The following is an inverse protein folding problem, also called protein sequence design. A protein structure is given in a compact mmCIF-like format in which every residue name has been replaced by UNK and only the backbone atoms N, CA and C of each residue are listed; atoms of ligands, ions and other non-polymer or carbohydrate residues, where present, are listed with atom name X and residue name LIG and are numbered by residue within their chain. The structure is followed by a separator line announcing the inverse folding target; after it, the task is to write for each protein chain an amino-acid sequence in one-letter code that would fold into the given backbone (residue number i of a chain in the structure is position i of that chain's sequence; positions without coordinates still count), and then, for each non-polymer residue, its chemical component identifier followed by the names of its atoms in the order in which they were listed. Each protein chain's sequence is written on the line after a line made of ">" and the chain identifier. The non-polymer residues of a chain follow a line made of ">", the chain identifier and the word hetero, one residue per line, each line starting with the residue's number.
data_IF_886121038813
#
_entry.id   IF_886121038813
#
_cell.length_a   1.000
_cell.length_b   1.000
_cell.length_c   1.000
_cell.angle_alpha   90.00
_cell.angle_beta   90.00
_cell.angle_gamma   90.00
#
_symmetry.space_group_name_H-M   'P 1'
#
loop_
_entity.id
_entity.type
_entity.pdbx_description
1 polymer ?
#
# COMPACT_ATOMS: atom_id res chain seq x y z
N UNK A 1 26.44 13.60 -3.33
CA UNK A 1 25.00 13.19 -4.49
C UNK A 1 23.91 12.98 -3.96
N UNK A 2 23.50 14.02 -4.35
CA UNK A 2 22.11 15.32 -3.68
C UNK A 2 21.28 14.26 -3.89
N UNK A 3 20.13 13.76 -2.55
CA UNK A 3 19.13 12.64 -3.18
C UNK A 3 18.30 13.29 -4.22
N UNK A 4 17.58 12.54 -5.11
CA UNK A 4 16.38 13.17 -5.93
C UNK A 4 15.36 13.06 -5.17
N UNK A 5 15.21 13.99 -4.41
CA UNK A 5 13.50 13.30 -3.40
C UNK A 5 12.60 13.73 -4.91
N UNK A 6 11.37 12.24 -4.33
CA UNK A 6 9.89 12.69 -5.32
C UNK A 6 9.40 13.25 -4.89
N UNK A 7 8.64 14.79 -5.46
CA UNK A 7 7.70 15.52 -4.82
C UNK A 7 6.32 14.52 -5.35
N UNK A 8 5.98 13.87 -6.17
CA UNK A 8 4.79 13.15 -6.37
C UNK A 8 4.81 11.98 -7.44
N UNK A 9 4.25 11.20 -7.57
CA UNK A 9 4.14 9.92 -8.14
C UNK A 9 2.73 9.84 -8.33
N UNK A 10 2.06 8.42 -9.24
CA UNK A 10 1.11 8.11 -9.14
C UNK A 10 1.03 6.34 -9.72
N UNK A 11 1.16 5.32 -9.39
CA UNK A 11 1.22 4.22 -10.01
C UNK A 11 -0.12 3.23 -9.34
N UNK A 12 -0.43 2.89 -11.03
CA UNK A 12 -1.68 1.74 -11.15
C UNK A 12 -1.71 0.50 -11.19
N UNK A 13 -2.35 -0.41 -11.09
CA UNK A 13 -2.34 -1.38 -11.31
C UNK A 13 -3.80 -2.23 -11.19
N UNK A 14 -3.84 -3.34 -12.23
CA UNK A 14 -4.99 -4.12 -11.95
C UNK A 14 -4.37 -5.53 -11.13
N UNK A 15 -5.41 -6.10 -10.11
CA UNK A 15 -5.26 -6.67 -8.84
C UNK A 15 -6.37 -8.04 -9.01
N UNK A 16 -5.49 -9.19 -9.09
CA UNK A 16 -6.41 -10.15 -9.55
C UNK A 16 -7.30 -10.91 -8.21
N UNK A 17 -8.08 -10.82 -7.59
CA UNK A 17 -9.13 -11.70 -6.51
C UNK A 17 -8.18 -12.35 -5.80
N UNK A 18 -7.70 -13.29 -6.55
CA UNK A 18 -7.15 -14.34 -6.14
C UNK A 18 -5.59 -14.70 -5.85
N UNK A 19 -4.80 -13.65 -6.13
CA UNK A 19 -3.38 -13.13 -5.80
C UNK A 19 -3.10 -13.90 -4.41
N UNK A 20 -2.09 -14.67 -4.21
CA UNK A 20 -2.01 -14.97 -2.84
C UNK A 20 -1.26 -13.83 -2.01
N UNK A 21 -1.48 -14.14 -0.86
CA UNK A 21 -0.91 -13.06 -0.09
C UNK A 21 0.67 -12.76 -0.17
N UNK A 22 1.64 -11.95 0.15
CA UNK A 22 2.66 -11.66 -0.42
C UNK A 22 2.75 -10.38 -0.93
N UNK A 23 4.47 -9.53 -1.08
CA UNK A 23 4.53 -8.43 -1.86
C UNK A 23 3.96 -8.69 -3.39
N UNK A 24 3.20 -7.53 -3.77
CA UNK A 24 2.45 -7.68 -4.97
C UNK A 24 2.86 -6.90 -6.18
N UNK A 25 3.57 -5.79 -5.71
CA UNK A 25 4.26 -4.77 -6.40
C UNK A 25 5.49 -4.05 -5.29
N UNK A 26 6.45 -4.10 -5.95
CA UNK A 26 7.79 -3.51 -5.16
C UNK A 26 8.57 -2.59 -6.28
N UNK A 27 9.23 -1.19 -5.84
CA UNK A 27 9.76 -0.35 -6.15
C UNK A 27 10.66 0.07 -4.95
N UNK A 28 11.52 -0.62 -5.14
CA UNK A 28 12.87 -1.05 -4.03
C UNK A 28 13.03 0.97 -3.66
N UNK A 29 13.48 0.38 -2.64
CA UNK A 29 13.37 1.91 -1.67
C UNK A 29 12.99 2.90 -1.91
N UNK A 30 11.53 2.54 -2.48
CA UNK A 30 10.50 3.66 -2.16
C UNK A 30 9.12 2.87 -1.78
N UNK A 31 8.13 1.99 -2.58
CA UNK A 31 7.41 1.83 -2.32
C UNK A 31 6.97 -0.21 -1.98
N UNK A 32 6.16 -0.42 -1.34
CA UNK A 32 5.50 -1.71 -1.45
C UNK A 32 4.07 -1.94 -1.38
N UNK A 33 3.43 -2.45 -2.31
CA UNK A 33 2.24 -2.91 -1.87
C UNK A 33 2.26 -3.99 -1.96
N UNK A 34 1.37 -4.87 -0.84
CA UNK A 34 1.04 -6.04 -0.61
C UNK A 34 -0.22 -6.42 -0.12
N UNK A 35 -0.50 -7.67 -0.20
CA UNK A 35 -1.65 -8.20 0.53
C UNK A 35 -1.01 -9.34 1.76
N UNK A 36 -2.02 -8.94 2.92
CA UNK A 36 -1.19 -9.93 4.28
C UNK A 36 -2.84 -9.99 4.87
N UNK A 37 -2.59 -10.91 6.09
CA UNK A 37 -3.39 -11.36 6.52
C UNK A 37 -3.69 -10.41 7.78
N UNK A 38 -4.61 -9.42 8.22
CA UNK A 38 -4.84 -8.89 9.27
C UNK A 38 -4.64 -9.66 10.74
N UNK A 39 -3.99 -9.35 12.54
CA UNK A 39 -3.84 -10.19 13.03
C UNK A 39 -2.63 -11.42 12.97
N UNK A 40 -2.36 -11.67 12.02
CA UNK A 40 -0.90 -13.04 11.65
C UNK A 40 0.30 -12.29 12.15
N UNK A 41 0.93 -11.13 12.22
CA UNK A 41 2.32 -10.60 12.31
C UNK A 41 1.79 -9.85 13.34
N UNK A 42 2.95 -10.64 14.57
CA UNK A 42 2.59 -9.49 15.47
C UNK A 42 3.74 -8.56 15.73
N UNK A 43 4.05 -8.16 15.18
CA UNK A 43 4.76 -6.73 14.84
C UNK A 43 3.49 -6.00 14.37
N UNK A 44 3.02 -6.22 13.71
CA UNK A 44 1.80 -4.82 13.26
C UNK A 44 0.06 -5.46 14.02
N UNK A 45 0.36 -6.07 14.89
CA UNK A 45 -1.09 -6.25 15.71
C UNK A 45 -1.59 -4.67 16.27
N UNK A 46 -0.17 -3.99 17.00
CA UNK A 46 -0.56 -2.38 17.35
C UNK A 46 -1.33 -1.60 16.12
N UNK A 47 -0.78 -1.90 14.48
CA UNK A 47 -1.03 -0.84 13.65
C UNK A 47 -2.72 -1.34 13.03
N UNK A 48 -2.88 -2.32 13.48
CA UNK A 48 -3.75 -3.52 12.89
C UNK A 48 -5.45 -3.18 13.89
N UNK A 49 -4.99 -3.25 15.05
CA UNK A 49 -6.20 -2.50 16.42
C UNK A 49 -6.30 -1.36 15.77
N UNK A 50 -5.43 -0.28 15.68
CA UNK A 50 -5.65 1.07 15.42
C UNK A 50 -6.63 1.10 13.87
N UNK A 51 -6.39 0.82 13.17
CA UNK A 51 -6.88 1.08 11.95
C UNK A 51 -8.06 -0.07 11.94
N UNK A 52 -8.74 -0.75 13.18
CA UNK A 52 -9.74 -1.30 13.26
C UNK A 52 -9.73 -2.82 11.93
N UNK A 53 -8.96 -3.19 11.65
CA UNK A 53 -8.83 -4.14 10.23
C UNK A 53 -9.70 -5.02 10.38
N UNK A 54 -9.89 -5.75 11.73
CA UNK A 54 -10.16 -6.97 12.13
C UNK A 54 -11.70 -7.16 12.17
N UNK A 55 -12.51 -5.95 12.38
CA UNK A 55 -13.80 -5.31 12.21
C UNK A 55 -14.47 -5.98 10.92
N UNK A 56 -13.93 -5.84 10.02
CA UNK A 56 -14.18 -6.16 8.73
C UNK A 56 -13.48 -7.62 8.43
N UNK A 57 -13.25 -8.29 9.17
CA UNK A 57 -13.00 -9.88 8.67
C UNK A 57 -14.01 -10.22 8.06
N UNK A 58 -13.81 -11.51 7.05
CA UNK A 58 -14.90 -12.43 6.20
C UNK A 58 -16.03 -13.66 7.43
N UNK A 59 -16.69 -13.71 6.93
CA UNK A 59 -17.36 -15.01 7.84
C UNK A 59 -16.56 -16.29 8.15
N UNK A 60 -15.83 -16.21 7.77
CA UNK A 60 -14.52 -17.26 7.54
C UNK A 60 -13.19 -16.73 8.61
N UNK A 61 -13.55 -15.47 9.12
CA UNK A 61 -12.00 -15.04 10.32
C UNK A 61 -11.18 -14.54 9.51
N UNK A 62 -10.93 -14.80 7.99
CA UNK A 62 -10.03 -14.46 7.18
C UNK A 62 -10.07 -12.55 7.12
N UNK A 63 -8.96 -12.06 6.89
CA UNK A 63 -8.75 -10.86 6.86
C UNK A 63 -7.73 -10.21 6.33
N UNK A 64 -8.01 -10.19 4.95
CA UNK A 64 -6.87 -9.81 3.82
C UNK A 64 -7.15 -8.38 3.90
N UNK A 65 -6.15 -7.52 3.95
CA UNK A 65 -5.88 -5.99 4.28
C UNK A 65 -4.62 -6.40 2.73
N UNK A 66 -4.93 -5.16 2.10
CA UNK A 66 -3.96 -4.60 1.35
C UNK A 66 -3.87 -3.56 1.95
N UNK A 67 -2.26 -3.25 1.97
CA UNK A 67 -1.60 -2.38 1.96
C UNK A 67 0.03 -1.45 1.38
N UNK A 68 -0.28 -0.50 1.07
CA UNK A 68 0.62 0.36 0.33
C UNK A 68 2.11 0.87 1.45
N UNK A 69 2.88 0.47 1.43
CA UNK A 69 4.02 1.44 2.63
C UNK A 69 5.32 1.80 1.80
N UNK A 70 5.32 3.21 1.64
CA UNK A 70 5.76 4.25 1.32
C UNK A 70 7.16 4.27 2.52
N UNK A 71 8.30 4.20 1.95
CA UNK A 71 9.41 4.76 2.44
C UNK A 71 9.95 6.39 2.32
N UNK A 72 10.36 6.98 3.23
CA UNK A 72 10.17 8.49 3.13
C UNK A 72 11.28 8.49 3.90
N UNK A 73 12.03 10.06 3.65
CA UNK A 73 13.32 10.72 4.20
C UNK A 73 13.30 11.68 4.77
N UNK A 74 13.57 12.09 5.82
CA UNK A 74 13.46 13.70 6.19
C UNK A 74 14.56 13.72 7.63
N UNK A 75 15.10 14.73 7.11
CA UNK A 75 16.07 15.53 7.69
C UNK A 75 15.96 15.83 9.29
N UNK A 76 14.23 16.25 9.07
CA UNK A 76 14.01 16.60 10.72
C UNK A 76 13.58 15.85 11.60
N UNK A 77 13.38 14.55 10.87
CA UNK A 77 12.48 13.25 11.61
C UNK A 77 13.29 12.17 10.89
N UNK A 78 14.54 11.70 11.41
CA UNK A 78 14.98 10.51 10.63
C UNK A 78 14.46 9.02 11.10
N UNK A 79 13.78 9.47 12.56
CA UNK A 79 12.61 8.25 12.79
C UNK A 79 11.34 7.47 12.53
N UNK A 80 10.73 8.60 11.53
CA UNK A 80 9.93 8.74 10.30
C UNK A 80 10.22 8.39 8.81
N UNK A 81 10.38 7.19 9.09
CA UNK A 81 10.74 6.07 7.69
C UNK A 81 9.70 5.15 6.88
N UNK A 82 8.48 5.40 7.32
CA UNK A 82 7.41 4.29 6.79
C UNK A 82 6.11 5.29 6.92
N UNK A 83 5.49 5.33 5.90
CA UNK A 83 3.92 5.36 5.59
C UNK A 83 3.26 4.71 5.07
N UNK A 84 2.15 4.24 5.71
CA UNK A 84 1.25 3.15 5.49
C UNK A 84 -0.02 3.24 5.01
N UNK A 85 -0.79 3.32 4.45
CA UNK A 85 -1.92 3.13 3.73
C UNK A 85 -2.48 2.14 3.32
N UNK A 86 -3.97 1.57 4.41
CA UNK A 86 -4.29 0.10 3.64
C UNK A 86 -5.62 -0.25 4.25
N UNK A 87 -6.45 -1.19 3.33
CA UNK A 87 -7.86 -1.55 3.54
C UNK A 87 -7.70 -2.70 3.87
N UNK A 88 -8.99 -3.43 4.62
CA UNK A 88 -9.58 -5.24 4.22
C UNK A 88 -9.98 -5.11 2.90
N UNK A 89 -10.20 -6.13 2.34
CA UNK A 89 -10.84 -6.65 0.98
C UNK A 89 -12.38 -6.42 1.03
N UNK A 90 -13.11 -6.29 2.47
CA UNK A 90 -14.11 -7.19 2.36
C UNK A 90 -14.79 -5.63 2.35
N UNK A 91 -13.99 -4.18 2.62
CA UNK A 91 -14.39 -3.17 2.46
C UNK A 91 -14.65 -2.65 0.94
N UNK A 92 -14.39 -3.70 -0.51
CA UNK A 92 -14.62 -3.02 -1.74
C UNK A 92 -15.96 -3.16 -1.64
N UNK A 93 -16.50 -2.37 -2.26
CA UNK A 93 -17.71 -2.19 -2.35
C UNK A 93 -18.56 -3.39 -3.36
N UNK A 94 -17.65 -3.87 -4.25
CA UNK A 94 -18.25 -4.70 -5.73
C UNK A 94 -17.33 -5.95 -4.87
N UNK A 95 -18.18 -7.79 -4.45
CA UNK A 95 -17.19 -8.84 -4.21
C UNK A 95 -16.98 -9.78 -5.10
N UNK A 96 -18.06 -9.06 -6.16
CA UNK A 96 -17.88 -10.50 -7.40
C UNK A 96 -17.00 -10.28 -8.25
N UNK A 97 -16.18 -8.90 -8.65
CA UNK A 97 -15.25 -8.83 -9.74
C UNK A 97 -14.13 -9.81 -9.69
N UNK A 98 -13.92 -10.06 -10.56
CA UNK A 98 -12.67 -10.95 -10.93
C UNK A 98 -11.25 -9.99 -10.36
N UNK A 99 -11.22 -8.40 -11.07
CA UNK A 99 -10.60 -7.41 -10.84
C UNK A 99 -10.54 -6.68 -9.98
N UNK A 100 -9.57 -5.72 -9.47
CA UNK A 100 -9.58 -4.56 -8.62
C UNK A 100 -8.83 -3.74 -9.18
N UNK A 101 -9.10 -2.71 -9.86
CA UNK A 101 -8.35 -1.32 -10.23
C UNK A 101 -7.37 -0.65 -8.96
N UNK A 102 -6.49 -0.47 -8.62
CA UNK A 102 -5.63 0.16 -7.03
C UNK A 102 -5.11 1.04 -7.92
N UNK A 103 -5.13 2.12 -7.42
CA UNK A 103 -4.53 3.66 -7.39
C UNK A 103 -3.53 4.08 -6.51
N UNK A 104 -2.37 4.30 -6.13
CA UNK A 104 -1.23 4.48 -5.24
C UNK A 104 -0.95 5.95 -5.83
N UNK A 105 -1.42 6.96 -4.93
CA UNK A 105 -0.87 8.43 -5.12
C UNK A 105 -0.41 9.20 -4.24
N UNK A 106 0.77 9.80 -4.70
CA UNK A 106 1.54 10.53 -3.28
C UNK A 106 1.72 11.91 -3.98
N UNK A 107 1.00 13.31 -3.50
CA UNK A 107 1.09 14.03 -3.61
C UNK A 107 2.14 15.34 -3.19
N UNK A 108 2.94 14.36 -2.17
CA UNK A 108 3.87 15.35 -1.35
C UNK A 108 3.26 15.89 -0.07
N UNK A 109 1.95 16.27 -0.18
CA UNK A 109 1.31 16.43 0.74
C UNK A 109 0.32 15.16 1.85
N UNK A 110 0.02 14.05 0.56
CA UNK A 110 -0.72 13.11 1.59
C UNK A 110 -0.44 11.93 0.46
N UNK A 111 -0.39 10.45 1.22
CA UNK A 111 -0.71 9.25 0.54
C UNK A 111 -1.87 8.90 0.72
N UNK A 112 -2.48 8.21 -0.52
CA UNK A 112 -3.46 8.14 -1.24
C UNK A 112 -3.63 6.66 -2.13
N UNK A 113 -4.59 5.74 -1.13
CA UNK A 113 -4.94 4.55 -1.73
C UNK A 113 -6.31 4.77 -2.23
N UNK A 114 -6.67 4.42 -3.30
CA UNK A 114 -7.66 3.89 -4.38
C UNK A 114 -8.05 2.49 -4.71
N UNK A 115 -9.27 2.06 -4.68
CA UNK A 115 -9.69 0.95 -5.02
C UNK A 115 -10.79 1.62 -5.95
N UNK A 116 -11.02 0.57 -7.42
CA UNK A 116 -12.16 0.95 -8.14
C UNK A 116 -12.50 2.69 -8.39
N UNK A 117 -11.75 3.63 -8.56
CA UNK A 117 -11.75 4.82 -8.52
C UNK A 117 -12.36 5.34 -6.92
N UNK A 118 -12.21 4.90 -5.78
CA UNK A 118 -13.02 4.94 -4.24
C UNK A 118 -11.50 5.54 -3.72
N UNK A 119 -11.52 6.61 -3.14
CA UNK A 119 -10.27 6.99 -1.96
C UNK A 119 -10.80 5.54 -0.50
N UNK A 120 -9.90 4.79 -0.35
CA UNK A 120 -9.97 3.58 0.56
C UNK A 120 -9.29 4.00 1.73
N UNK A 121 -7.86 5.07 1.62
CA UNK A 121 -7.29 5.07 3.04
C UNK A 121 -6.29 6.54 2.42
N UNK A 122 -5.70 6.96 3.63
CA UNK A 122 -4.89 8.32 3.53
C UNK A 122 -4.10 8.28 4.47
N UNK A 123 -2.82 8.91 4.13
CA UNK A 123 -1.91 9.02 5.49
C UNK A 123 -1.49 10.39 4.77
N UNK A 124 -0.78 11.22 5.64
CA UNK A 124 -0.13 12.69 5.47
C UNK A 124 1.16 12.43 5.94
N UNK A 125 2.41 12.23 4.76
CA UNK A 125 3.12 12.44 4.94
C UNK A 125 4.52 12.92 5.90
N UNK A 126 5.34 12.82 6.58
CA UNK A 126 6.54 13.58 6.87
C UNK A 126 7.71 13.59 6.09
N UNK A 127 8.18 14.28 5.17
CA UNK A 127 9.37 13.82 4.58
C UNK A 127 9.15 13.63 2.74
N UNK A 128 10.26 12.96 2.35
CA UNK A 128 9.73 12.36 0.67
C UNK A 128 9.95 10.93 0.75
N UNK A 129 10.18 10.44 -0.53
CA UNK A 129 10.26 9.48 -0.91
C UNK A 129 11.69 9.88 -1.57
N UNK A 130 12.97 8.72 -1.74
CA UNK A 130 13.96 9.13 -2.89
C UNK A 130 13.90 7.75 -4.12
N UNK A 131 13.64 8.74 -5.32
CA UNK A 131 13.97 7.82 -6.65
C UNK A 131 15.10 7.17 -6.35
N UNK A 132 15.44 5.76 -6.21
CA UNK A 132 16.40 5.44 -6.67
C UNK A 132 17.27 5.74 -8.00
N UNK A 133 18.60 5.95 -8.44
CA UNK A 133 18.95 5.99 -9.60
C UNK A 133 18.32 4.49 -10.40
N UNK A 134 17.96 4.75 -11.32
CA UNK A 134 17.23 4.13 -12.35
C UNK A 134 16.98 2.72 -12.25
N UNK A 135 16.16 1.69 -11.41
CA UNK A 135 16.30 0.51 -11.78
C UNK A 135 15.19 -0.35 -10.85
N UNK A 136 14.55 -1.13 -11.87
CA UNK A 136 13.87 -2.68 -11.60
C UNK A 136 12.53 -2.77 -10.39
N UNK A 137 11.21 -1.85 -11.12
CA UNK A 137 9.77 -2.19 -10.43
C UNK A 137 9.74 -3.99 -10.52
N UNK A 138 9.29 -4.40 -9.42
CA UNK A 138 8.88 -6.03 -9.21
C UNK A 138 7.55 -5.90 -9.15
N UNK A 139 6.77 -7.23 -10.12
CA UNK A 139 5.42 -7.16 -9.86
C UNK A 139 4.78 -8.73 -9.87
N UNK A 140 4.11 -9.33 -8.97
CA UNK A 140 3.86 -10.25 -8.46
C UNK A 140 3.09 -11.03 -9.51
N UNK A 141 2.98 -12.29 -10.13
CA UNK A 141 1.69 -12.81 -11.14
C UNK A 141 0.45 -12.73 -10.72
N UNK A 142 -0.42 -11.98 -11.66
CA UNK A 142 -2.05 -11.68 -11.29
C UNK A 142 -1.80 -9.61 -10.81
N UNK A 143 -0.82 -9.33 -11.06
CA UNK A 143 -0.92 -7.81 -11.01
C UNK A 143 -0.50 -7.06 -12.46
N UNK A 144 -1.32 -6.48 -12.56
CA UNK A 144 -0.78 -5.74 -14.01
C UNK A 144 -0.14 -4.20 -13.74
N UNK A 145 0.39 -3.76 -14.52
CA UNK A 145 0.75 -2.55 -14.34
C UNK A 145 1.22 -2.13 -15.87
N UNK A 146 0.42 -0.95 -16.08
CA UNK A 146 0.34 0.01 -17.08
C UNK A 146 1.78 0.33 -18.14
#
# INVERSE_FOLDING_TARGET
>A
MEARYCKDFSLSCQLRRDVPAGELLALPGVCTLLLRQAGDDTALQTWDRRQNYQRYAFPDGRCPVLEAVLTVHSDNRPEWRELRVGFPLRCLQRQDQAEITLVLDFSGAALRLYADGRLMDENLPYGYPSWPDAAAMRVAAGVSAP
#
